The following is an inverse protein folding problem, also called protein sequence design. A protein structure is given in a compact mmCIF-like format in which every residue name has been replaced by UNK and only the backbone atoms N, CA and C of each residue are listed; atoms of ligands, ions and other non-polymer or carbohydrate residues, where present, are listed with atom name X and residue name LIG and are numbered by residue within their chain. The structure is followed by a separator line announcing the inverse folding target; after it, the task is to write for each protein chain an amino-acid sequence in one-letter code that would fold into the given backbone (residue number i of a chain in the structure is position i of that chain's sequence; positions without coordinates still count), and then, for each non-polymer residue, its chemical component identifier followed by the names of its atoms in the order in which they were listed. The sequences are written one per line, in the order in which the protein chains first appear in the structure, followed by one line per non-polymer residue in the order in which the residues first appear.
data_IF_975062962954
#
_entry.id   IF_975062962954
#
_cell.length_a   1.000
_cell.length_b   1.000
_cell.length_c   1.000
_cell.angle_alpha   90.00
_cell.angle_beta   90.00
_cell.angle_gamma   90.00
#
_symmetry.space_group_name_H-M   'P 1'
#
loop_
_entity.id
_entity.type
_entity.pdbx_description
1 polymer ?
#
# COMPACT_ATOMS: atom_id res chain seq x y z
N UNK A 1 6.55 -3.59 -7.26
CA UNK A 1 5.58 -4.00 -5.97
C UNK A 1 4.96 -2.87 -5.52
N UNK A 2 3.81 -2.50 -5.12
CA UNK A 2 3.22 -0.76 -4.30
C UNK A 2 4.39 -0.70 -3.53
N UNK A 3 4.84 -0.73 -3.08
CA UNK A 3 6.34 -0.26 -1.97
C UNK A 3 7.11 0.48 -2.76
N UNK A 4 7.77 -0.30 -4.05
CA UNK A 4 8.72 0.44 -4.96
C UNK A 4 7.89 1.60 -5.73
N UNK A 5 6.70 1.69 -5.95
CA UNK A 5 5.70 2.69 -6.45
C UNK A 5 5.34 3.67 -5.40
N UNK A 6 4.99 3.69 -4.47
CA UNK A 6 5.15 4.85 -3.49
C UNK A 6 6.40 5.18 -3.13
N UNK A 7 7.80 4.89 -3.56
CA UNK A 7 9.23 5.41 -3.25
C UNK A 7 9.19 5.87 -4.49
N UNK A 8 8.82 5.93 -5.75
CA UNK A 8 9.10 6.59 -6.62
C UNK A 8 7.78 7.75 -6.97
N UNK A 9 6.76 7.65 -6.15
CA UNK A 9 5.65 9.01 -6.06
C UNK A 9 5.47 9.62 -4.84
N UNK A 10 5.81 9.66 -4.04
CA UNK A 10 5.71 9.40 -2.87
C UNK A 10 6.81 11.66 -2.79
N UNK A 11 7.75 11.64 -3.31
CA UNK A 11 8.34 12.81 -3.21
C UNK A 11 7.62 13.95 -4.06
N UNK A 12 6.87 13.58 -5.26
CA UNK A 12 6.16 14.19 -5.92
C UNK A 12 4.23 14.39 -4.96
N UNK A 13 4.18 13.91 -4.11
CA UNK A 13 3.22 13.96 -3.20
C UNK A 13 3.31 15.15 -2.24
N UNK A 14 4.65 15.35 -1.75
CA UNK A 14 4.77 16.47 -0.66
C UNK A 14 4.53 17.86 -1.26
N UNK A 15 4.96 17.91 -2.97
CA UNK A 15 4.68 19.49 -3.41
C UNK A 15 3.44 19.53 -3.46
N UNK A 16 2.17 18.82 -3.58
CA UNK A 16 1.18 19.67 -3.35
C UNK A 16 0.40 19.90 -4.34
N UNK A 17 0.82 19.62 -6.24
CA UNK A 17 0.45 19.80 -7.50
C UNK A 17 -0.69 18.91 -7.97
N UNK A 18 -1.60 18.98 -7.55
CA UNK A 18 -3.46 18.44 -8.05
C UNK A 18 -3.06 17.75 -9.17
N UNK A 19 -2.20 18.25 -10.46
CA UNK A 19 -2.19 17.12 -11.62
C UNK A 19 -1.79 15.78 -11.64
N UNK A 20 -0.39 16.00 -11.19
CA UNK A 20 0.33 15.40 -10.93
C UNK A 20 -0.26 14.00 -9.84
N UNK A 21 -0.72 14.55 -8.90
CA UNK A 21 -0.91 13.44 -7.54
C UNK A 21 -1.97 12.35 -8.24
N UNK A 22 -3.21 12.60 -9.24
CA UNK A 22 -3.95 11.26 -8.96
C UNK A 22 -3.33 10.79 -10.06
N UNK A 23 -2.36 10.94 -11.01
CA UNK A 23 -2.14 10.35 -11.67
C UNK A 23 -1.34 9.50 -11.52
N UNK A 24 -0.45 9.49 -10.21
CA UNK A 24 0.67 9.21 -9.30
C UNK A 24 0.53 8.15 -8.50
N UNK A 25 -1.28 8.64 -8.26
CA UNK A 25 -1.90 7.44 -7.03
C UNK A 25 -2.15 5.97 -7.59
N UNK A 26 -2.55 6.05 -9.06
CA UNK A 26 -3.44 5.37 -9.56
C UNK A 26 -2.80 3.96 -9.98
N UNK A 27 -1.09 3.88 -10.21
CA UNK A 27 -0.48 2.66 -10.05
C UNK A 27 -0.31 2.19 -8.86
N UNK A 28 -0.14 3.01 -7.73
CA UNK A 28 -0.27 2.24 -6.25
C UNK A 28 -1.77 1.64 -6.02
N UNK A 29 -2.83 2.02 -6.28
CA UNK A 29 -4.19 1.59 -6.33
C UNK A 29 -4.11 0.04 -7.10
N UNK A 30 -3.74 0.35 -8.38
CA UNK A 30 -3.59 -1.34 -9.53
C UNK A 30 -3.00 -1.99 -8.85
N UNK A 31 -1.53 -1.72 -7.89
CA UNK A 31 -1.28 -3.16 -7.26
C UNK A 31 -1.63 -3.25 -6.21
N UNK A 32 -2.53 -2.57 -5.23
CA UNK A 32 -3.67 -3.24 -4.15
C UNK A 32 -4.18 -3.72 -4.24
N UNK A 33 -5.07 -3.59 -5.67
CA UNK A 33 -6.43 -4.07 -6.04
C UNK A 33 -6.01 -5.63 -6.58
N UNK A 34 -5.09 -5.14 -7.30
CA UNK A 34 -4.51 -6.95 -7.98
C UNK A 34 -3.68 -7.75 -6.80
N UNK A 35 -3.67 -7.31 -5.18
CA UNK A 35 -3.11 -7.73 -4.35
C UNK A 35 -4.47 -8.57 -3.72
N UNK A 36 -5.53 -7.51 -3.57
CA UNK A 36 -6.34 -7.66 -2.56
C UNK A 36 -7.82 -8.93 -3.83
N UNK A 37 -7.45 -9.14 -4.74
CA UNK A 37 -7.97 -10.23 -5.78
C UNK A 37 -7.40 -11.06 -5.73
N UNK A 38 -6.13 -11.68 -5.37
CA UNK A 38 -4.78 -12.14 -4.86
C UNK A 38 -5.67 -13.35 -3.42
N UNK A 39 -5.54 -12.44 -2.47
CA UNK A 39 -6.21 -12.89 -1.44
C UNK A 39 -7.44 -13.56 -1.36
N UNK A 40 -8.47 -12.53 -1.88
CA UNK A 40 -9.71 -13.01 -2.40
C UNK A 40 -9.92 -14.63 -2.96
N UNK A 41 -8.94 -14.73 -3.83
CA UNK A 41 -9.03 -15.67 -4.75
C UNK A 41 -8.14 -16.95 -3.79
N UNK A 42 -7.16 -16.98 -2.99
CA UNK A 42 -7.06 -17.53 -1.52
C UNK A 42 -7.62 -18.01 -0.70
N UNK A 43 -8.83 -17.10 -0.54
CA UNK A 43 -9.19 -16.92 0.38
C UNK A 43 -10.62 -18.25 -0.22
N UNK A 44 -11.21 -17.90 -1.08
CA UNK A 44 -12.19 -18.76 -1.66
C UNK A 44 -11.37 -20.46 -2.31
N UNK A 45 -10.16 -20.76 -2.70
CA UNK A 45 -9.78 -21.97 -2.22
C UNK A 45 -9.75 -22.67 -0.68
N UNK A 46 -9.19 -21.68 -0.10
CA UNK A 46 -9.10 -22.32 1.55
C UNK A 46 -10.22 -22.57 2.05
N UNK A 47 -11.78 -21.89 1.50
CA UNK A 47 -13.04 -22.81 2.16
C UNK A 47 -13.33 -24.24 1.25
N UNK A 48 -12.84 -24.07 0.10
CA UNK A 48 -13.99 -25.07 -1.06
C UNK A 48 -12.41 -26.45 -0.88
N UNK A 49 -11.40 -26.47 0.03
CA UNK A 49 -10.15 -27.53 0.24
C UNK A 49 -10.79 -28.79 1.25
N UNK A 50 -9.84 -29.19 1.61
CA UNK A 50 -9.97 -29.98 2.58
C UNK A 50 -9.26 -29.83 4.15
N UNK A 51 -8.66 -28.97 3.70
CA UNK A 51 -7.82 -27.95 5.13
C UNK A 51 -8.53 -28.19 6.42
N UNK A 52 -7.80 -28.38 7.65
CA UNK A 52 -8.22 -28.69 9.01
C UNK A 52 -8.70 -27.06 9.33
N UNK A 53 -9.81 -26.65 10.34
CA UNK A 53 -10.28 -25.63 10.65
C UNK A 53 -8.75 -24.60 11.04
N UNK A 54 -8.13 -24.85 11.94
CA UNK A 54 -6.99 -24.60 12.81
C UNK A 54 -6.00 -23.81 11.59
N UNK A 55 -5.69 -25.18 10.46
CA UNK A 55 -4.70 -24.63 9.34
C UNK A 55 -5.35 -23.11 8.10
N UNK A 56 -6.33 -23.55 8.05
CA UNK A 56 -7.01 -22.32 7.32
C UNK A 56 -7.02 -21.37 8.39
N UNK A 57 -7.37 -20.96 9.30
CA UNK A 57 -7.25 -20.06 10.23
C UNK A 57 -5.66 -19.29 10.13
N UNK A 58 -4.28 -19.62 10.29
CA UNK A 58 -3.37 -20.02 10.23
C UNK A 58 -2.82 -19.14 8.88
N UNK A 59 -3.10 -19.79 8.19
CA UNK A 59 -3.08 -19.48 6.68
C UNK A 59 -3.87 -17.96 6.11
N UNK A 60 -4.89 -17.45 6.45
CA UNK A 60 -5.68 -16.87 6.17
C UNK A 60 -4.95 -15.72 7.04
N UNK A 61 -4.37 -15.86 8.54
CA UNK A 61 -3.87 -14.73 9.26
C UNK A 61 -2.62 -14.69 8.29
N UNK A 62 -2.08 -15.03 7.75
CA UNK A 62 -0.59 -15.04 6.61
C UNK A 62 -1.43 -14.00 5.65
N UNK A 63 -2.41 -14.10 4.78
CA UNK A 63 -2.79 -13.75 3.62
C UNK A 63 -2.93 -12.14 4.21
N UNK A 64 -3.67 -12.19 5.32
CA UNK A 64 -4.40 -10.87 5.32
C UNK A 64 -2.89 -9.97 6.10
N UNK A 65 -2.18 -10.20 6.57
CA UNK A 65 -0.61 -9.87 6.93
C UNK A 65 -0.05 -8.92 5.86
N UNK A 66 0.14 -9.99 4.98
CA UNK A 66 0.61 -9.79 3.51
C UNK A 66 0.14 -8.79 3.03
N UNK A 67 -1.18 -8.65 2.81
CA UNK A 67 -2.60 -7.83 2.39
C UNK A 67 -2.27 -6.51 2.80
N UNK A 68 -1.94 -6.44 4.46
CA UNK A 68 -1.85 -5.01 4.75
C UNK A 68 -0.52 -4.27 4.35
N UNK A 69 0.46 -5.22 3.51
CA UNK A 69 1.87 -3.97 3.31
C UNK A 69 1.11 -3.42 1.95
N UNK A 70 0.36 -3.55 0.71
CA UNK A 70 0.12 -2.61 -0.38
C UNK A 70 -0.80 -1.72 0.01
N UNK A 71 -2.25 -2.11 1.12
CA UNK A 71 -2.95 -1.12 1.50
C UNK A 71 -2.53 -0.28 2.30
N UNK A 72 -1.09 -0.20 2.71
CA UNK A 72 -0.52 0.62 3.91
C UNK A 72 0.32 1.90 2.63
N UNK A 73 0.73 1.35 1.53
CA UNK A 73 1.10 2.21 0.81
C UNK A 73 -0.15 2.86 0.00
N UNK A 74 -0.94 2.48 -0.41
CA UNK A 74 -2.20 2.96 -0.96
C UNK A 74 -2.66 3.86 0.00
N UNK A 75 -2.86 3.88 1.16
CA UNK A 75 -3.12 5.15 2.04
C UNK A 75 -2.48 5.97 2.37
N UNK A 76 -1.47 5.72 2.76
CA UNK A 76 0.03 6.98 2.37
C UNK A 76 0.00 7.87 1.20
N UNK A 77 -0.22 7.01 0.19
CA UNK A 77 -0.71 7.92 -0.71
C UNK A 77 -1.63 8.51 -1.00
N UNK A 78 -2.74 8.54 -0.67
CA UNK A 78 -4.13 8.65 -0.68
C UNK A 78 -4.42 9.67 0.29
N UNK A 79 -3.68 9.66 1.67
CA UNK A 79 -3.36 10.84 2.94
C UNK A 79 -2.70 11.97 1.83
N UNK A 80 -1.86 12.11 1.13
CA UNK A 80 -1.77 13.43 0.71
C UNK A 80 -2.47 13.50 -0.64
N UNK A 81 -3.20 12.80 -1.48
CA UNK A 81 -3.30 12.79 -2.96
C UNK A 81 -5.14 13.52 -2.69
N UNK A 82 -5.59 12.89 -1.66
CA UNK A 82 -7.25 13.47 -1.05
C UNK A 82 -6.95 14.54 -0.13
N UNK A 83 -6.67 14.13 0.81
CA UNK A 83 -6.58 15.83 1.51
C UNK A 83 -5.91 16.67 1.26
N UNK A 84 -5.18 16.65 0.26
CA UNK A 84 -3.96 17.45 -0.59
C UNK A 84 -3.35 18.23 0.28
N UNK A 85 -2.57 17.52 0.97
CA UNK A 85 -1.72 17.65 2.10
C UNK A 85 -0.69 18.38 1.31
N UNK A 86 0.29 19.53 1.96
CA UNK A 86 1.22 19.92 2.01
C UNK A 86 2.18 19.90 3.06
N UNK A 87 3.17 19.41 2.99
CA UNK A 87 4.63 19.43 3.81
C UNK A 87 5.12 20.65 3.44
N UNK A 88 5.71 21.38 4.35
CA UNK A 88 6.97 22.60 4.46
C UNK A 88 8.16 21.74 3.44
N UNK A 89 8.55 22.55 2.72
CA UNK A 89 10.20 22.39 1.90
C UNK A 89 11.47 21.93 3.13
N UNK A 90 10.80 22.57 3.85
CA UNK A 90 11.98 22.06 5.31
C UNK A 90 11.64 20.97 6.30
N UNK A 91 11.13 20.25 5.51
CA UNK A 91 10.82 19.02 6.45
C UNK A 91 10.80 17.80 5.27
N UNK A 92 10.62 18.18 3.68
CA UNK A 92 10.57 17.04 3.02
C UNK A 92 11.53 15.71 3.57
N UNK A 93 12.60 16.23 3.44
CA UNK A 93 14.06 15.46 3.55
C UNK A 93 13.38 14.35 4.76
N UNK A 94 13.41 14.68 5.82
CA UNK A 94 13.09 14.39 7.23
C UNK A 94 11.61 13.17 6.99
N UNK A 95 10.81 13.30 6.13
CA UNK A 95 9.64 12.63 5.78
C UNK A 95 10.04 11.42 4.88
N UNK A 96 10.70 11.92 4.26
CA UNK A 96 11.23 10.60 3.05
C UNK A 96 12.10 9.84 3.77
N UNK A 97 12.87 10.02 4.52
CA UNK A 97 13.75 9.77 5.15
C UNK A 97 12.88 8.85 6.17
N UNK A 98 12.12 9.05 7.08
CA UNK A 98 10.95 8.73 7.57
C UNK A 98 10.34 7.53 7.05
N UNK A 99 9.71 7.92 5.79
CA UNK A 99 9.12 6.84 5.02
C UNK A 99 9.79 5.52 4.35
N UNK A 100 11.73 5.64 3.68
CA UNK A 100 12.94 4.64 3.45
C UNK A 100 13.04 3.89 4.63
N UNK A 101 13.34 4.42 6.40
CA UNK A 101 13.05 3.31 7.17
C UNK A 101 11.78 2.95 7.38
N UNK A 102 10.55 3.26 7.41
CA UNK A 102 9.58 2.62 7.26
C UNK A 102 9.40 1.34 6.62
N UNK A 103 10.26 1.35 5.64
CA UNK A 103 10.08 -0.06 4.32
C UNK A 103 11.50 -0.31 4.50
N UNK A 104 12.41 -0.51 5.46
CA UNK A 104 13.39 -1.53 5.62
C UNK A 104 13.21 -2.28 6.68
N UNK A 105 11.97 -1.86 7.66
CA UNK A 105 11.56 -2.88 8.34
C UNK A 105 10.38 -3.96 7.84
#
# INVERSE_FOLDING_TARGET
NSLNRLKETFPACLDGTHAAQNDLANPVHEFESAADDMRRAIELELYSGKLLPQSRADLLALIEAIDSIPNTAENIVDFFSIQKLRIDAALHLDVEQLLLKGLEA
#
